data_IF_615909293559
#
_entry.id   IF_615909293559
#
_cell.length_a   1.000
_cell.length_b   1.000
_cell.length_c   1.000
_cell.angle_alpha   90.00
_cell.angle_beta   90.00
_cell.angle_gamma   90.00
#
_symmetry.space_group_name_H-M   'P 1'
#
loop_
_entity.id
_entity.type
_entity.pdbx_description
1 polymer ?
#
# COMPACT_ATOMS: atom_id res chain seq x y z
N UNK A 1 -14.68 41.92 -24.00
CA UNK A 1 -15.52 41.15 -23.63
C UNK A 1 -15.37 39.99 -24.56
N UNK A 2 -14.22 39.28 -24.54
CA UNK A 2 -13.72 38.28 -26.34
C UNK A 2 -14.20 36.81 -26.04
N UNK A 3 -15.21 36.45 -26.26
CA UNK A 3 -16.15 34.73 -26.44
C UNK A 3 -15.55 34.64 -27.05
N UNK A 4 -14.27 34.22 -27.32
CA UNK A 4 -13.62 32.63 -27.53
C UNK A 4 -14.07 31.38 -26.86
N UNK A 5 -15.44 31.21 -27.21
CA UNK A 5 -15.90 29.95 -27.56
C UNK A 5 -15.19 29.21 -28.13
N UNK A 6 -14.04 28.52 -28.36
CA UNK A 6 -13.26 27.39 -28.63
C UNK A 6 -14.14 26.25 -28.53
N UNK A 7 -14.94 26.13 -29.10
CA UNK A 7 -15.69 25.21 -30.13
C UNK A 7 -14.53 24.28 -30.48
N UNK A 8 -14.15 23.35 -30.21
CA UNK A 8 -13.49 22.01 -29.96
C UNK A 8 -14.32 21.24 -31.45
N UNK A 9 -13.74 21.25 -32.64
CA UNK A 9 -14.24 20.65 -33.94
C UNK A 9 -14.90 19.26 -32.75
N UNK A 10 -15.69 18.22 -32.99
CA UNK A 10 -15.44 17.19 -32.76
C UNK A 10 -14.47 16.14 -33.37
N UNK A 11 -13.95 16.07 -34.13
CA UNK A 11 -12.39 15.60 -34.25
C UNK A 11 -11.18 16.29 -34.35
N UNK A 12 -11.34 17.32 -34.07
CA UNK A 12 -10.35 17.84 -33.05
C UNK A 12 -9.83 17.14 -31.29
N UNK A 13 -11.39 16.84 -30.81
CA UNK A 13 -11.42 16.14 -29.57
C UNK A 13 -11.59 14.75 -29.94
N UNK A 14 -11.41 14.08 -30.88
CA UNK A 14 -11.36 12.88 -30.68
C UNK A 14 -9.89 12.43 -31.12
N UNK A 15 -9.29 13.82 -31.94
CA UNK A 15 -8.06 13.57 -32.10
C UNK A 15 -7.09 13.79 -31.19
N UNK A 16 -7.59 14.74 -30.05
CA UNK A 16 -7.00 14.91 -28.50
C UNK A 16 -7.30 13.54 -27.64
N UNK A 17 -8.35 13.08 -27.75
CA UNK A 17 -8.56 11.56 -27.18
C UNK A 17 -7.88 10.89 -27.68
N UNK A 18 -7.39 10.53 -29.14
CA UNK A 18 -6.78 9.30 -29.52
C UNK A 18 -4.89 9.51 -28.85
N UNK A 19 -4.94 10.54 -29.01
CA UNK A 19 -3.18 11.10 -28.73
C UNK A 19 -3.01 11.32 -27.39
N UNK A 20 -4.05 11.60 -26.32
CA UNK A 20 -4.00 11.18 -25.15
C UNK A 20 -4.25 9.28 -24.77
N UNK A 21 -5.12 8.82 -25.44
CA UNK A 21 -5.28 7.38 -25.19
C UNK A 21 -3.82 7.12 -26.01
N UNK A 22 -2.98 7.42 -26.89
CA UNK A 22 -1.99 6.60 -27.02
C UNK A 22 -0.56 6.83 -26.36
N UNK A 23 -0.77 7.78 -25.45
CA UNK A 23 0.40 8.07 -23.81
C UNK A 23 0.02 7.09 -23.23
N UNK A 24 1.02 5.73 -23.44
CA UNK A 24 0.43 5.03 -22.12
C UNK A 24 0.59 5.52 -20.85
N UNK A 25 -0.45 5.71 -20.02
CA UNK A 25 -0.74 6.22 -18.73
C UNK A 25 -0.18 5.22 -17.81
N UNK A 26 0.30 3.69 -17.79
CA UNK A 26 0.36 3.56 -16.90
C UNK A 26 2.62 3.35 -17.24
N UNK A 27 3.09 4.46 -16.34
CA UNK A 27 4.03 4.48 -16.85
C UNK A 27 5.02 3.42 -15.85
N UNK A 28 6.01 2.77 -16.03
CA UNK A 28 6.80 1.76 -15.49
C UNK A 28 7.06 2.54 -14.08
N UNK A 29 7.53 3.60 -13.82
CA UNK A 29 7.98 4.80 -12.60
C UNK A 29 6.34 4.18 -11.89
N UNK A 30 5.28 4.24 -12.05
CA UNK A 30 3.86 4.42 -11.75
C UNK A 30 3.82 3.29 -10.92
N UNK A 31 4.25 2.00 -11.73
CA UNK A 31 3.99 0.52 -11.11
C UNK A 31 5.02 0.65 -9.92
N UNK A 32 6.09 1.05 -10.31
CA UNK A 32 7.07 0.37 -9.67
C UNK A 32 6.89 1.37 -7.71
N UNK A 33 6.29 2.31 -8.08
CA UNK A 33 6.12 3.45 -7.02
C UNK A 33 5.22 2.65 -6.48
N UNK A 34 3.66 2.07 -6.72
CA UNK A 34 2.89 1.51 -6.20
C UNK A 34 2.92 0.01 -5.63
N UNK A 35 4.07 -1.06 -6.07
CA UNK A 35 4.76 -2.23 -5.69
C UNK A 35 5.56 -1.54 -4.33
N UNK A 36 6.51 -0.21 -4.46
CA UNK A 36 7.50 -0.63 -3.80
C UNK A 36 6.82 0.24 -2.11
N UNK A 37 5.18 1.29 -2.47
CA UNK A 37 4.24 1.36 -1.15
C UNK A 37 3.44 0.28 -0.68
N UNK A 38 3.32 -0.22 -1.74
CA UNK A 38 1.90 -2.09 -1.19
C UNK A 38 3.03 -2.28 -0.27
N UNK A 39 4.65 -3.05 -0.76
CA UNK A 39 5.23 -3.79 0.04
C UNK A 39 6.26 -3.19 1.37
N UNK A 40 6.39 -2.03 1.45
CA UNK A 40 6.49 -1.42 2.63
C UNK A 40 5.59 -1.36 3.27
N UNK A 41 3.99 -0.86 3.30
CA UNK A 41 2.92 -0.78 3.98
C UNK A 41 3.01 -2.78 4.76
N UNK A 42 2.66 -3.74 3.89
CA UNK A 42 2.92 -4.53 4.51
C UNK A 42 3.84 -5.23 5.57
N UNK A 43 5.41 -4.84 5.30
CA UNK A 43 6.68 -4.92 6.12
C UNK A 43 6.22 -4.17 7.30
N UNK A 44 5.84 -2.46 6.92
CA UNK A 44 5.97 -1.92 8.63
C UNK A 44 5.05 -2.18 9.30
N UNK A 45 3.63 -2.64 8.60
CA UNK A 45 2.50 -3.18 9.36
C UNK A 45 2.64 -4.40 10.25
N UNK A 46 3.45 -5.36 9.90
CA UNK A 46 4.35 -6.63 10.57
C UNK A 46 5.18 -6.15 11.56
N UNK A 47 5.89 -5.21 11.29
CA UNK A 47 7.40 -4.50 12.24
C UNK A 47 6.67 -4.26 13.31
N UNK A 48 5.08 -3.18 13.23
CA UNK A 48 4.14 -2.54 14.13
C UNK A 48 3.84 -3.13 14.90
N UNK A 49 3.19 -4.10 14.25
CA UNK A 49 2.63 -5.26 15.23
C UNK A 49 3.28 -6.33 16.24
N UNK A 50 4.84 -6.46 15.74
CA UNK A 50 5.52 -7.01 16.99
C UNK A 50 6.03 -6.04 17.82
N UNK A 51 6.24 -4.96 17.67
CA UNK A 51 7.06 -3.67 18.04
C UNK A 51 5.17 -3.90 19.43
N UNK A 52 4.53 -3.77 19.35
CA UNK A 52 3.02 -3.48 20.23
C UNK A 52 3.11 -4.78 21.10
N UNK A 53 3.99 -5.80 20.75
CA UNK A 53 3.78 -7.10 21.63
C UNK A 53 4.97 -6.93 22.62
N UNK A 54 6.12 -6.20 22.73
CA UNK A 54 7.09 -6.25 22.92
C UNK A 54 7.18 -4.85 23.92
N UNK A 55 6.80 -3.95 23.17
CA UNK A 55 6.82 -2.58 24.39
C UNK A 55 5.43 -2.27 25.15
N UNK A 56 5.96 -1.74 26.44
CA UNK A 56 4.90 -0.93 27.06
C UNK A 56 5.26 0.37 27.43
N UNK A 57 4.23 1.08 27.87
CA UNK A 57 3.87 2.28 28.41
C UNK A 57 3.72 3.29 26.93
N UNK A 58 3.78 4.71 27.42
CA UNK A 58 3.30 5.78 26.88
C UNK A 58 3.79 6.25 25.50
N UNK A 59 5.33 6.01 25.32
CA UNK A 59 6.30 6.25 24.80
C UNK A 59 6.28 5.36 23.61
N UNK A 60 5.67 4.17 23.72
CA UNK A 60 5.46 3.28 23.09
C UNK A 60 4.50 3.50 22.22
N UNK A 61 2.94 3.38 22.82
CA UNK A 61 2.36 4.07 21.98
C UNK A 61 2.30 5.25 21.18
N UNK A 62 3.02 5.98 21.96
CA UNK A 62 3.16 7.65 20.62
C UNK A 62 4.03 6.96 19.54
N UNK A 63 5.29 6.38 19.43
CA UNK A 63 5.91 5.74 18.38
C UNK A 63 4.94 5.07 17.68
N UNK A 64 4.19 3.96 18.66
CA UNK A 64 3.71 3.45 17.39
C UNK A 64 2.34 3.99 16.81
N UNK A 65 1.54 5.28 17.15
CA UNK A 65 0.90 6.14 16.68
C UNK A 65 1.69 6.70 15.60
N UNK A 66 3.04 7.17 15.43
CA UNK A 66 3.92 7.56 14.84
C UNK A 66 3.98 6.72 13.56
N UNK A 67 4.51 5.57 13.63
CA UNK A 67 4.52 4.40 12.74
C UNK A 67 3.46 4.28 11.82
N UNK A 68 2.15 4.14 12.63
CA UNK A 68 0.69 4.06 12.17
C UNK A 68 0.41 5.16 10.91
N UNK A 69 0.76 6.61 11.62
CA UNK A 69 0.01 8.02 10.82
C UNK A 69 1.47 8.02 9.25
N UNK A 70 2.55 7.49 9.67
CA UNK A 70 3.91 7.55 8.48
C UNK A 70 3.03 6.10 7.64
N UNK A 71 2.63 5.20 8.02
CA UNK A 71 2.13 3.87 6.75
C UNK A 71 0.52 4.43 6.49
N UNK A 72 -0.03 5.10 6.84
CA UNK A 72 -1.09 5.79 6.27
C UNK A 72 -0.97 7.19 5.24
N UNK A 73 0.37 7.67 5.99
CA UNK A 73 0.96 8.92 5.14
C UNK A 73 1.05 8.69 3.76
N UNK A 74 2.41 6.72 3.99
CA UNK A 74 2.72 6.59 2.57
C UNK A 74 1.58 6.37 1.35
N UNK A 75 0.44 5.38 2.23
CA UNK A 75 -0.30 5.35 0.96
C UNK A 75 -1.58 6.62 0.20
N UNK A 76 -1.58 7.37 1.36
CA UNK A 76 -2.23 8.74 0.55
C UNK A 76 -1.02 9.55 -0.07
N UNK A 77 0.00 9.57 0.23
CA UNK A 77 1.31 10.24 -0.90
C UNK A 77 1.69 9.09 -1.92
N UNK A 78 1.78 8.45 -2.20
CA UNK A 78 1.38 7.07 -3.33
C UNK A 78 0.07 6.76 -4.14
N UNK A 79 -0.86 7.21 -3.07
CA UNK A 79 -2.37 7.24 -4.12
C UNK A 79 -2.58 8.78 -4.81
N UNK A 80 -1.88 9.38 -4.00
CA UNK A 80 -1.35 11.46 -4.89
C UNK A 80 -0.76 11.47 -6.10
N UNK A 81 0.54 10.99 -5.81
CA UNK A 81 1.36 10.62 -7.39
C UNK A 81 1.01 9.88 -8.34
N UNK A 82 0.09 9.28 -7.97
CA UNK A 82 -0.22 7.88 -8.77
C UNK A 82 -1.30 8.59 -9.69
N UNK A 83 -1.25 9.55 -10.92
CA UNK A 83 -2.69 10.40 -11.20
C UNK A 83 -3.09 9.74 -12.58
N UNK A 84 -2.33 8.25 -13.04
CA UNK A 84 -2.16 7.78 -14.05
C UNK A 84 -2.52 5.83 -13.83
N UNK A 85 -2.04 5.94 -12.64
CA UNK A 85 -2.14 4.15 -12.28
C UNK A 85 -3.83 3.69 -13.20
N UNK A 86 -3.64 2.36 -13.88
CA UNK A 86 -4.73 1.46 -14.09
C UNK A 86 -5.41 1.23 -13.42
N UNK A 87 -6.77 0.99 -12.86
CA UNK A 87 -8.02 0.97 -11.95
C UNK A 87 -7.54 -0.70 -11.05
N UNK A 88 -7.06 -1.78 -12.42
CA UNK A 88 -6.99 -2.92 -11.16
C UNK A 88 -5.14 -2.86 -10.53
N UNK A 89 -4.56 -2.07 -10.91
CA UNK A 89 -3.39 -2.04 -9.99
C UNK A 89 -3.71 -1.32 -8.45
N UNK A 90 -4.52 -0.60 -8.34
CA UNK A 90 -5.28 0.76 -7.58
C UNK A 90 -6.05 -1.15 -6.82
N UNK A 91 -6.79 -1.67 -6.93
CA UNK A 91 -7.97 -2.73 -6.42
C UNK A 91 -6.65 -3.64 -5.86
N UNK A 92 -5.57 -3.97 -6.68
CA UNK A 92 -4.89 -5.13 -6.29
C UNK A 92 -4.15 -4.56 -4.93
N UNK A 93 -3.32 -3.66 -5.14
CA UNK A 93 -3.02 -2.73 -3.57
C UNK A 93 -3.60 -2.93 -2.81
N UNK A 94 -4.83 -2.32 -2.89
CA UNK A 94 -5.88 -2.28 -1.63
C UNK A 94 -6.42 -3.53 -1.00
N UNK A 95 -6.39 -4.36 -2.02
CA UNK A 95 -6.86 -5.98 -1.52
C UNK A 95 -5.16 -6.58 -0.62
N UNK A 96 -4.44 -6.52 -1.13
CA UNK A 96 -3.06 -6.95 -0.32
C UNK A 96 -2.75 -5.72 0.98
N UNK A 97 -3.03 -4.70 0.99
CA UNK A 97 -3.08 -3.52 2.11
C UNK A 97 -4.25 -4.72 3.19
N UNK A 98 -5.48 -4.53 2.52
CA UNK A 98 -6.84 -4.51 3.62
C UNK A 98 -6.50 -6.33 4.03
N UNK A 99 -5.93 -7.10 3.45
CA UNK A 99 -5.75 -8.28 3.62
C UNK A 99 -4.60 -8.37 4.64
N UNK A 100 -3.69 -8.10 4.53
CA UNK A 100 -2.39 -7.49 5.47
C UNK A 100 -2.78 -7.24 6.64
N UNK A 101 -3.48 -6.36 6.63
CA UNK A 101 -4.28 -5.87 7.79
C UNK A 101 -5.33 -6.39 8.45
N UNK A 102 -6.51 -7.22 7.74
CA UNK A 102 -7.02 -8.53 8.39
C UNK A 102 -6.47 -9.19 8.97
N UNK A 103 -5.30 -10.02 8.42
CA UNK A 103 -4.41 -10.91 8.84
C UNK A 103 -3.43 -10.57 9.97
N UNK A 104 -3.23 -9.40 9.87
CA UNK A 104 -2.39 -8.69 11.40
C UNK A 104 -3.08 -9.01 12.66
N UNK A 105 -4.48 -8.69 12.25
CA UNK A 105 -5.75 -7.91 13.61
C UNK A 105 -6.97 -9.01 13.80
N UNK A 106 -7.02 -10.06 13.02
CA UNK A 106 -7.86 -10.86 13.47
C UNK A 106 -6.83 -12.50 13.56
N UNK A 107 -5.65 -13.08 12.99
CA UNK A 107 -4.77 -13.95 13.26
C UNK A 107 -3.59 -13.86 13.90
N UNK A 108 -2.73 -12.64 13.53
CA UNK A 108 -1.17 -12.84 13.83
C UNK A 108 -1.21 -12.17 15.48
N UNK A 109 -2.06 -10.99 15.34
CA UNK A 109 -2.21 -10.11 16.78
C UNK A 109 -2.10 -10.80 18.06
N UNK A 110 -3.75 -11.40 17.94
CA UNK A 110 -4.34 -12.47 19.10
C UNK A 110 -3.51 -13.29 19.52
N UNK A 111 -2.80 -14.02 18.48
CA UNK A 111 -1.62 -15.58 18.55
C UNK A 111 -0.53 -14.69 18.85
N UNK A 112 -0.29 -13.83 19.08
CA UNK A 112 1.10 -13.26 19.34
C UNK A 112 0.70 -13.03 21.12
N UNK A 113 -0.46 -12.41 21.13
CA UNK A 113 -0.88 -11.57 22.61
C UNK A 113 -0.79 -13.28 23.36
N UNK A 114 -1.58 -14.11 23.03
CA UNK A 114 -1.74 -15.53 23.46
C UNK A 114 -0.63 -16.20 24.07
N UNK A 115 -0.11 -16.56 22.65
CA UNK A 115 1.74 -16.84 23.12
C UNK A 115 2.64 -15.94 24.23
N UNK A 116 2.62 -14.90 23.97
CA UNK A 116 3.17 -14.18 25.15
C UNK A 116 3.19 -13.97 26.54
N UNK A 117 1.74 -14.69 26.78
CA UNK A 117 1.55 -15.20 28.10
C UNK A 117 1.94 -16.32 28.70
N UNK A 118 2.57 -17.34 27.91
CA UNK A 118 3.10 -19.10 28.71
C UNK A 118 4.75 -18.38 28.21
N UNK A 119 4.96 -17.94 26.97
CA UNK A 119 6.27 -17.59 26.06
C UNK A 119 7.05 -16.17 25.87
N UNK A 120 8.22 -16.20 26.06
CA UNK A 120 8.65 -14.87 25.59
C UNK A 120 9.10 -14.96 24.08
N UNK A 121 7.92 -13.42 22.95
CA UNK A 121 8.44 -13.53 22.02
C UNK A 121 9.58 -13.75 21.28
N UNK A 122 10.44 -14.84 20.81
CA UNK A 122 11.51 -14.73 20.34
C UNK A 122 11.87 -14.06 18.91
N UNK A 123 13.07 -13.53 18.47
CA UNK A 123 13.49 -13.29 17.00
C UNK A 123 12.92 -13.84 16.29
N UNK A 124 12.83 -15.03 16.02
CA UNK A 124 12.54 -15.99 15.17
C UNK A 124 10.77 -15.98 15.12
N UNK A 125 10.08 -15.81 15.90
CA UNK A 125 8.76 -16.01 15.86
C UNK A 125 8.10 -14.32 15.77
N UNK A 126 9.09 -13.34 16.03
CA UNK A 126 8.85 -12.07 15.61
C UNK A 126 8.88 -11.64 13.66
N UNK A 127 9.85 -12.14 13.24
CA UNK A 127 9.65 -12.29 11.64
C UNK A 127 8.81 -13.20 11.46
N UNK A 128 8.78 -14.66 11.70
CA UNK A 128 7.79 -15.42 10.88
C UNK A 128 6.54 -14.22 11.23
N UNK A 129 5.72 -13.45 12.38
CA UNK A 129 5.20 -13.15 12.24
C UNK A 129 4.86 -12.00 11.49
N UNK A 130 5.91 -11.03 11.15
CA UNK A 130 5.96 -9.75 10.07
C UNK A 130 6.06 -10.44 8.44
N UNK A 131 6.29 -11.83 8.29
CA UNK A 131 6.21 -12.80 7.53
C UNK A 131 4.83 -12.52 6.76
N UNK A 132 4.42 -13.30 7.80
CA UNK A 132 2.53 -13.65 7.48
C UNK A 132 1.88 -12.40 7.29
N UNK A 133 1.95 -11.42 8.15
CA UNK A 133 1.37 -10.20 7.86
C UNK A 133 2.00 -9.13 6.08
N UNK A 134 2.66 -9.37 6.37
CA UNK A 134 3.50 -8.41 5.02
C UNK A 134 3.11 -9.58 3.75
N UNK A 135 2.94 -10.83 3.93
CA UNK A 135 2.52 -11.62 2.75
C UNK A 135 1.42 -11.34 1.71
N UNK A 136 0.69 -10.78 2.02
CA UNK A 136 -0.58 -10.35 1.24
C UNK A 136 -0.06 -8.98 0.33
N UNK A 137 0.47 -8.33 0.82
CA UNK A 137 1.13 -6.64 0.45
C UNK A 137 1.78 -7.28 -0.57
N UNK A 138 2.98 -8.54 -0.27
CA UNK A 138 3.91 -8.67 -0.83
C UNK A 138 3.53 -9.37 -2.30
N UNK A 139 2.29 -9.86 -2.12
CA UNK A 139 2.04 -11.11 -3.65
C UNK A 139 1.09 -9.76 -4.46
N UNK A 140 0.67 -8.51 -3.84
CA UNK A 140 -0.06 -7.24 -4.19
C UNK A 140 1.01 -6.48 -5.38
N UNK A 141 1.80 -6.28 -4.42
CA UNK A 141 3.17 -5.63 -4.96
C UNK A 141 3.84 -6.19 -5.66
N UNK A 142 4.40 -8.34 -6.15
CA UNK A 142 4.63 -8.80 -7.07
C UNK A 142 3.76 -8.82 -8.41
N UNK A 143 2.50 -8.69 -8.04
CA UNK A 143 1.31 -8.83 -9.22
C UNK A 143 1.39 -7.46 -9.84
N UNK A 144 1.80 -6.53 -9.29
CA UNK A 144 1.66 -5.07 -9.86
C UNK A 144 2.74 -4.88 -10.53
N UNK A 145 4.17 -5.34 -10.04
CA UNK A 145 5.31 -5.45 -10.71
C UNK A 145 5.03 -6.54 -12.19
N UNK A 146 4.21 -7.29 -12.21
CA UNK A 146 4.22 -8.18 -13.58
C UNK A 146 3.41 -8.36 -14.44
N UNK A 147 2.59 -7.19 -14.30
CA UNK A 147 1.34 -6.33 -15.34
C UNK A 147 2.59 -5.65 -16.28
N UNK A 148 2.67 -6.17 -17.75
CA UNK A 148 3.14 -6.04 -18.84
C UNK A 148 2.41 -4.41 -19.21
N UNK A 149 3.06 -3.27 -19.87
CA UNK A 149 2.90 -2.34 -20.36
C UNK A 149 2.17 -2.94 -22.08
#
# INVERSE_FOLDING_TARGET
>A
MDDRDTTLTPDEARRRLDLDAATPLATTADRRLHAGSTALFGVGLGVLAVLSNVVDGLVASAVSGIVAAALLGLLVWADGRARTVPRRARLISRAGVGASLLVGLVAVLPWLNLRAQDQPITWAVALAAITVIALPSLVAAALIGRTRA
#
